data_IF_470798253983
#
_entry.id   IF_470798253983
#
_cell.length_a   1.000
_cell.length_b   1.000
_cell.length_c   1.000
_cell.angle_alpha   90.00
_cell.angle_beta   90.00
_cell.angle_gamma   90.00
#
_symmetry.space_group_name_H-M   'P 1'
#
loop_
_entity.id
_entity.type
_entity.pdbx_description
1 polymer ?
#
# COMPACT_ATOMS: atom_id res chain seq x y z
N UNK A 1 -0.49 -5.45 28.93
CA UNK A 1 0.25 -6.78 28.29
C UNK A 1 1.16 -6.43 27.62
N UNK A 2 2.69 -7.16 27.45
CA UNK A 2 3.50 -6.87 27.16
C UNK A 2 3.48 -7.66 25.32
N UNK A 3 4.84 -6.64 24.67
CA UNK A 3 4.47 -7.52 23.25
C UNK A 3 5.49 -8.97 23.34
N UNK A 4 5.41 -10.10 22.63
CA UNK A 4 6.06 -10.93 22.48
C UNK A 4 7.17 -11.39 21.38
N UNK A 5 8.02 -10.90 21.27
CA UNK A 5 9.36 -11.23 20.45
C UNK A 5 10.08 -12.70 20.19
N UNK A 6 10.14 -12.74 18.69
CA UNK A 6 10.49 -14.55 18.82
C UNK A 6 11.56 -14.23 17.07
N UNK A 7 12.66 -14.48 17.58
CA UNK A 7 13.51 -14.42 16.10
C UNK A 7 13.89 -15.81 15.45
N UNK A 8 13.99 -15.37 14.76
CA UNK A 8 14.18 -16.73 13.68
C UNK A 8 15.41 -17.37 13.07
N UNK A 9 15.90 -18.13 12.54
CA UNK A 9 17.29 -18.63 12.31
C UNK A 9 17.71 -17.99 11.02
N UNK A 10 16.98 -17.44 10.05
CA UNK A 10 16.95 -16.71 8.77
C UNK A 10 17.34 -15.64 8.99
N UNK A 11 17.27 -15.01 10.45
CA UNK A 11 17.45 -13.73 11.03
C UNK A 11 16.20 -12.84 10.92
N UNK A 12 14.91 -13.12 10.60
CA UNK A 12 13.88 -12.45 10.64
C UNK A 12 13.37 -12.52 11.90
N UNK A 13 12.94 -11.23 12.33
CA UNK A 13 11.85 -11.48 14.02
C UNK A 13 10.61 -10.63 13.65
N UNK A 14 9.87 -11.59 14.71
CA UNK A 14 8.71 -11.58 14.73
C UNK A 14 7.95 -11.09 15.96
N UNK A 15 6.97 -9.74 15.81
CA UNK A 15 6.43 -9.29 17.25
C UNK A 15 5.01 -9.45 17.18
N UNK A 16 4.87 -9.85 18.27
CA UNK A 16 3.03 -10.53 18.68
C UNK A 16 2.81 -9.41 19.35
N UNK A 17 2.07 -8.16 19.13
CA UNK A 17 1.44 -7.28 19.78
C UNK A 17 0.27 -7.03 20.80
N UNK A 18 -0.39 -6.40 21.88
CA UNK A 18 -1.18 -7.00 22.34
C UNK A 18 -2.88 -6.79 21.64
N UNK A 19 -2.52 -6.13 20.80
CA UNK A 19 -3.80 -6.31 19.69
C UNK A 19 -3.79 -7.12 18.81
N UNK A 20 -3.32 -7.72 18.75
CA UNK A 20 -3.35 -8.89 17.95
C UNK A 20 -2.49 -8.60 16.53
N UNK A 21 -1.26 -7.32 16.21
CA UNK A 21 -1.11 -7.37 15.09
C UNK A 21 0.22 -7.83 15.28
N UNK A 22 0.86 -8.28 14.10
CA UNK A 22 1.99 -9.35 14.09
C UNK A 22 3.04 -8.69 13.44
N UNK A 23 4.05 -8.57 13.69
CA UNK A 23 4.79 -7.56 12.49
C UNK A 23 5.93 -8.56 12.19
N UNK A 24 6.79 -8.59 11.50
CA UNK A 24 7.79 -9.14 10.61
C UNK A 24 9.41 -8.13 10.28
N UNK A 25 10.29 -8.44 10.69
CA UNK A 25 11.23 -7.08 10.60
C UNK A 25 12.56 -8.53 9.92
N UNK A 26 12.65 -8.24 8.69
CA UNK A 26 13.44 -8.83 8.37
C UNK A 26 14.83 -8.22 7.94
N UNK A 27 16.10 -8.81 7.60
CA UNK A 27 17.30 -9.00 7.83
C UNK A 27 17.74 -7.82 7.10
N UNK A 28 16.88 -7.86 5.59
CA UNK A 28 17.25 -6.91 4.28
C UNK A 28 16.46 -5.38 4.86
N UNK A 29 15.86 -4.99 5.67
CA UNK A 29 15.51 -3.84 5.88
C UNK A 29 13.62 -3.51 5.69
N UNK A 30 13.08 -4.86 5.38
CA UNK A 30 11.89 -4.68 4.52
C UNK A 30 11.31 -5.34 6.27
N UNK A 31 9.87 -4.36 6.13
CA UNK A 31 8.67 -4.87 7.20
C UNK A 31 7.84 -5.29 6.57
N UNK A 32 6.70 -6.27 7.44
CA UNK A 32 5.41 -6.60 7.22
C UNK A 32 4.80 -6.61 8.52
N UNK A 33 3.44 -6.13 8.57
CA UNK A 33 2.30 -6.24 9.72
C UNK A 33 0.95 -6.72 9.17
N UNK A 34 0.62 -7.47 9.62
CA UNK A 34 -0.69 -7.98 9.54
C UNK A 34 -1.47 -7.30 10.52
N UNK A 35 -2.85 -7.23 10.31
CA UNK A 35 -3.56 -6.50 10.96
C UNK A 35 -5.04 -7.41 11.50
N UNK A 36 -5.13 -7.65 12.60
CA UNK A 36 -6.35 -8.55 12.94
C UNK A 36 -7.60 -8.90 12.25
N UNK A 37 -8.02 -7.04 11.31
CA UNK A 37 -8.81 -7.01 10.72
C UNK A 37 -8.55 -7.84 8.70
N UNK A 38 -7.50 -7.93 8.92
CA UNK A 38 -6.74 -8.90 7.55
C UNK A 38 -6.05 -8.04 6.67
N UNK A 39 -5.79 -6.47 7.69
CA UNK A 39 -5.24 -5.61 6.31
C UNK A 39 -3.99 -6.38 6.06
N UNK A 40 -2.68 -6.29 5.44
CA UNK A 40 -1.42 -6.42 5.52
C UNK A 40 -0.53 -5.27 5.22
N UNK A 41 0.06 -4.86 6.11
CA UNK A 41 1.22 -3.69 5.46
C UNK A 41 2.27 -4.21 4.74
N UNK A 42 3.11 -3.52 4.01
CA UNK A 42 4.41 -3.78 4.04
C UNK A 42 5.23 -2.40 3.56
N UNK A 43 6.43 -2.36 3.99
CA UNK A 43 7.88 -1.48 3.80
C UNK A 43 8.67 -2.13 3.05
N UNK A 44 8.91 -2.16 2.00
CA UNK A 44 10.20 -2.33 1.01
C UNK A 44 11.40 -1.56 1.89
N UNK A 45 12.74 -1.80 1.73
CA UNK A 45 13.79 -1.14 2.13
C UNK A 45 13.78 0.09 1.20
N UNK A 46 13.24 -0.02 -0.09
CA UNK A 46 13.53 1.66 -1.04
C UNK A 46 12.53 2.99 0.12
N UNK A 47 11.67 2.29 1.20
CA UNK A 47 10.97 2.90 1.41
C UNK A 47 9.33 2.92 0.73
N UNK A 48 9.15 2.23 0.11
CA UNK A 48 7.54 1.83 -0.76
C UNK A 48 7.14 1.12 0.55
N UNK A 49 5.66 1.86 0.70
CA UNK A 49 4.57 1.11 1.50
C UNK A 49 3.60 0.75 0.63
N UNK A 50 3.27 -0.98 0.93
CA UNK A 50 1.97 -1.43 0.10
C UNK A 50 1.24 -1.90 1.60
N UNK A 51 0.00 -1.31 1.06
CA UNK A 51 -1.08 -1.49 2.13
C UNK A 51 -2.21 -2.46 1.30
N UNK A 52 -2.57 -3.88 1.40
CA UNK A 52 -3.11 -4.72 1.08
C UNK A 52 -4.87 -5.03 2.25
N UNK A 53 -5.69 -4.88 1.85
CA UNK A 53 -7.30 -4.74 2.32
C UNK A 53 -7.82 -6.35 2.19
N UNK A 54 -8.26 -6.72 3.10
CA UNK A 54 -9.29 -7.49 3.10
C UNK A 54 -9.75 -7.44 2.16
N UNK A 55 -10.61 -6.39 1.40
CA UNK A 55 -11.62 -6.67 0.55
C UNK A 55 -10.91 -6.17 -1.19
N UNK A 56 -9.72 -7.12 -0.98
CA UNK A 56 -9.24 -6.97 -2.30
C UNK A 56 -8.53 -5.39 -2.78
N UNK A 57 -9.00 -4.16 -2.19
CA UNK A 57 -8.03 -3.50 -2.76
C UNK A 57 -6.44 -2.87 -2.14
N UNK A 58 -5.76 -2.71 -2.97
CA UNK A 58 -4.33 -2.37 -2.69
C UNK A 58 -3.92 -0.52 -2.67
N UNK A 59 -3.75 -0.69 -1.96
CA UNK A 59 -2.58 1.05 -2.18
C UNK A 59 -1.24 0.78 -1.79
N UNK A 60 -0.24 1.60 -3.05
CA UNK A 60 0.96 1.67 -2.86
C UNK A 60 1.52 2.96 -2.69
N UNK A 61 2.60 3.38 -1.96
CA UNK A 61 2.78 4.68 -1.90
C UNK A 61 4.41 4.83 -1.89
N UNK A 62 4.56 5.37 -2.62
CA UNK A 62 6.13 6.07 -2.94
C UNK A 62 6.06 7.50 -2.45
N UNK A 63 7.68 8.14 -2.52
CA UNK A 63 8.04 9.42 -2.73
C UNK A 63 6.93 10.28 -3.84
N UNK A 64 6.82 9.52 -4.67
CA UNK A 64 6.33 9.64 -6.17
C UNK A 64 4.66 10.26 -6.82
N UNK A 65 4.15 9.23 -5.91
CA UNK A 65 2.73 9.34 -5.66
C UNK A 65 2.21 7.74 -5.08
N UNK A 66 0.79 8.40 -5.00
CA UNK A 66 0.08 7.07 -3.70
C UNK A 66 -1.18 6.51 -5.01
N UNK A 67 -0.58 5.28 -5.07
CA UNK A 67 -1.64 4.48 -5.98
C UNK A 67 -2.70 3.76 -5.17
N UNK A 68 -3.72 3.78 -5.77
CA UNK A 68 -5.03 2.89 -5.49
C UNK A 68 -5.51 2.02 -6.41
N UNK A 69 -5.20 0.95 -6.14
CA UNK A 69 -6.34 -0.91 -7.13
C UNK A 69 -7.19 -0.50 -6.37
N UNK A 70 -8.50 -1.02 -7.24
CA UNK A 70 -9.55 -1.56 -6.85
C UNK A 70 -9.86 -2.93 -7.80
N UNK A 71 -10.64 -4.06 -6.59
CA UNK A 71 -10.79 -5.60 -7.22
C UNK A 71 -11.35 -5.26 -9.04
N UNK A 72 -12.03 -4.42 -9.05
CA UNK A 72 -12.51 -4.10 -10.10
C UNK A 72 -11.99 -3.85 -11.49
N UNK A 73 -10.62 -4.06 -11.11
CA UNK A 73 -9.39 -3.36 -12.35
C UNK A 73 -9.12 -1.72 -12.04
N UNK A 74 -9.77 -0.73 -11.54
CA UNK A 74 -10.10 0.51 -11.51
C UNK A 74 -8.54 0.80 -10.62
N UNK A 75 -7.74 1.88 -11.42
CA UNK A 75 -6.83 2.24 -10.85
C UNK A 75 -7.01 3.97 -10.61
N UNK A 76 -6.34 4.45 -9.50
CA UNK A 76 -6.42 5.97 -8.70
C UNK A 76 -4.89 6.33 -8.43
N UNK A 77 -4.35 6.96 -9.35
CA UNK A 77 -3.03 7.17 -8.99
C UNK A 77 -3.12 8.93 -8.95
N UNK A 78 -2.16 9.44 -7.64
CA UNK A 78 -2.19 10.70 -7.05
C UNK A 78 -0.94 11.03 -7.55
N UNK A 79 -0.12 11.81 -7.71
CA UNK A 79 1.04 12.00 -8.00
C UNK A 79 1.70 13.70 -6.72
N UNK A 80 2.59 13.58 -6.75
CA UNK A 80 2.88 14.48 -5.55
C UNK A 80 2.94 16.09 -6.31
N UNK A 81 3.10 16.21 -7.58
CA UNK A 81 2.37 17.24 -7.66
C UNK A 81 0.87 17.93 -7.79
N UNK A 82 0.25 16.98 -7.38
CA UNK A 82 -1.37 16.78 -7.40
C UNK A 82 -2.05 16.74 -8.55
N UNK A 83 -1.41 15.91 -9.30
CA UNK A 83 -1.94 15.64 -10.67
C UNK A 83 -2.98 14.25 -10.11
N UNK A 84 -3.77 13.86 -10.89
CA UNK A 84 -4.70 12.42 -10.69
C UNK A 84 -5.04 11.82 -11.75
N UNK A 85 -4.62 10.91 -11.79
CA UNK A 85 -4.75 9.74 -13.02
C UNK A 85 -5.87 8.45 -12.48
N UNK A 86 -6.98 8.18 -12.99
CA UNK A 86 -7.76 7.27 -12.94
C UNK A 86 -7.81 6.51 -14.16
N UNK A 87 -7.38 5.52 -14.28
CA UNK A 87 -7.57 3.95 -15.00
C UNK A 87 -8.73 3.12 -14.99
N UNK A 88 -9.43 3.17 -15.80
CA UNK A 88 -10.27 2.50 -15.56
C UNK A 88 -10.35 0.74 -16.66
N UNK A 89 -11.32 -0.50 -16.21
CA UNK A 89 -11.35 -1.73 -16.75
C UNK A 89 -10.79 -1.93 -18.36
N UNK A 90 -12.38 -1.19 -18.45
CA UNK A 90 -12.46 -0.34 -20.25
C UNK A 90 -11.68 0.27 -21.04
N UNK A 91 -9.60 0.54 -20.49
CA UNK A 91 -9.15 1.05 -21.37
C UNK A 91 -9.16 2.49 -20.48
N UNK A 92 -10.58 3.31 -20.71
CA UNK A 92 -10.41 4.38 -20.89
C UNK A 92 -9.49 5.04 -19.30
N UNK A 93 -9.28 6.47 -19.07
CA UNK A 93 -8.16 7.29 -18.73
C UNK A 93 -8.45 8.38 -18.56
N UNK A 94 -8.83 9.21 -17.39
CA UNK A 94 -9.22 10.18 -17.14
C UNK A 94 -8.35 10.70 -16.14
N UNK A 95 -7.59 12.14 -16.85
CA UNK A 95 -6.53 13.01 -16.02
C UNK A 95 -6.97 14.16 -15.20
N UNK A 96 -6.58 14.32 -14.06
CA UNK A 96 -7.21 16.01 -13.16
C UNK A 96 -5.98 16.78 -13.34
N UNK A 97 -5.66 18.09 -12.94
CA UNK A 97 -4.67 18.18 -12.68
C UNK A 97 -4.68 18.91 -11.20
N UNK A 98 -4.13 19.76 -10.60
CA UNK A 98 -3.84 19.48 -9.25
C UNK A 98 -5.02 20.48 -8.02
N UNK A 99 -5.60 21.02 -9.60
CA UNK A 99 -7.40 22.31 -9.19
C UNK A 99 -8.24 21.24 -9.41
N UNK A 100 -8.29 19.77 -10.01
CA UNK A 100 -9.19 19.22 -10.39
C UNK A 100 -10.08 19.53 -11.13
N UNK A 101 -9.57 19.73 -12.54
CA UNK A 101 -10.07 20.16 -13.67
C UNK A 101 -9.16 19.37 -14.34
N UNK A 102 -10.19 18.67 -15.26
CA UNK A 102 -10.66 17.38 -15.53
C UNK A 102 -9.49 18.03 -17.39
N UNK A 103 -8.15 17.58 -17.96
CA UNK A 103 -7.64 18.11 -18.47
C UNK A 103 -7.35 16.68 -19.27
N UNK A 104 -7.67 15.59 -19.32
CA UNK A 104 -7.56 14.51 -20.80
C UNK A 104 -9.23 13.28 -20.08
N UNK A 105 -9.62 13.02 -20.81
CA UNK A 105 -10.61 12.18 -20.80
C UNK A 105 -10.25 11.00 -22.08
N UNK A 106 -9.92 9.98 -22.00
CA UNK A 106 -9.69 9.36 -23.44
C UNK A 106 -10.59 7.90 -22.98
N UNK A 107 -10.98 7.25 -23.99
CA UNK A 107 -11.69 5.94 -24.18
C UNK A 107 -10.35 4.95 -24.72
#
# INVERSE_FOLDING_TARGET
>A
MLSVEKHHPDGRREIVFPDQTIKYLYPDGREESIFPDGTVVKLSESGEKTVEFNNGQREIHTSQYKRREYPDGTLKTVYSNGRQETKFPSGRVRIKNKDGIIIIDKK
#
